data_IF_841323487299
#
_entry.id   IF_841323487299
#
_cell.length_a   1.000
_cell.length_b   1.000
_cell.length_c   1.000
_cell.angle_alpha   90.00
_cell.angle_beta   90.00
_cell.angle_gamma   90.00
#
_symmetry.space_group_name_H-M   'P 1'
#
loop_
_entity.id
_entity.type
_entity.pdbx_description
1 polymer ?
#
# COMPACT_ATOMS: atom_id res chain seq x y z
N UNK A 1 -38.59 -6.58 4.43
CA UNK A 1 -38.56 -7.72 3.61
C UNK A 1 -37.20 -8.56 3.05
N UNK A 2 -37.06 -9.59 2.34
CA UNK A 2 -36.39 -10.20 2.37
C UNK A 2 -35.48 -11.15 2.47
N UNK A 3 -35.79 -12.39 2.58
CA UNK A 3 -35.05 -13.69 2.54
C UNK A 3 -35.67 -14.79 1.45
N UNK A 4 -35.15 -14.09 0.30
CA UNK A 4 -35.80 -14.79 -1.14
C UNK A 4 -33.89 -15.08 -1.33
N UNK A 5 -34.24 -16.35 -2.11
CA UNK A 5 -33.12 -16.88 -2.39
C UNK A 5 -33.08 -16.47 -4.20
N UNK A 6 -32.03 -15.96 -4.55
CA UNK A 6 -31.98 -15.72 -6.02
C UNK A 6 -30.39 -16.47 -6.74
N UNK A 7 -30.75 -17.25 -7.47
CA UNK A 7 -29.49 -18.05 -8.12
C UNK A 7 -29.01 -17.13 -8.61
N UNK A 8 -27.11 -17.41 -8.82
CA UNK A 8 -26.26 -16.64 -9.20
C UNK A 8 -26.40 -16.99 -10.69
N UNK A 9 -25.73 -16.10 -11.29
CA UNK A 9 -25.54 -15.95 -12.55
C UNK A 9 -24.32 -17.45 -13.43
N UNK A 10 -23.64 -17.61 -12.28
CA UNK A 10 -22.40 -18.62 -12.54
C UNK A 10 -23.59 -20.31 -12.35
N UNK A 11 -24.53 -19.80 -11.42
CA UNK A 11 -25.65 -21.17 -10.90
C UNK A 11 -26.34 -21.17 -11.75
N UNK A 12 -27.12 -20.41 -13.01
CA UNK A 12 -28.08 -20.58 -13.61
C UNK A 12 -27.26 -21.28 -14.68
N UNK A 13 -26.34 -21.25 -15.55
CA UNK A 13 -25.37 -21.76 -16.31
C UNK A 13 -24.70 -23.12 -15.91
N UNK A 14 -24.32 -23.10 -14.69
CA UNK A 14 -23.89 -24.57 -14.22
C UNK A 14 -25.17 -25.48 -14.13
N UNK A 15 -26.56 -25.21 -14.11
CA UNK A 15 -27.29 -25.77 -13.82
C UNK A 15 -28.51 -26.26 -15.31
N UNK A 16 -28.09 -25.10 -16.07
CA UNK A 16 -28.35 -25.18 -17.29
C UNK A 16 -27.51 -26.36 -18.33
N UNK A 17 -26.44 -26.40 -17.95
CA UNK A 17 -25.55 -27.17 -18.80
C UNK A 17 -25.41 -28.71 -17.92
N UNK A 18 -26.16 -28.89 -16.73
CA UNK A 18 -26.29 -30.05 -16.01
C UNK A 18 -27.44 -30.47 -16.70
N UNK A 19 -28.33 -30.06 -16.91
CA UNK A 19 -29.29 -30.24 -17.58
C UNK A 19 -29.64 -30.59 -18.92
N UNK A 20 -28.58 -30.39 -19.57
CA UNK A 20 -28.38 -30.82 -21.17
C UNK A 20 -27.36 -31.61 -21.31
N UNK A 21 -26.49 -32.06 -20.34
CA UNK A 21 -25.48 -32.91 -20.38
C UNK A 21 -25.95 -34.54 -19.59
N UNK A 22 -26.49 -34.22 -18.33
CA UNK A 22 -27.02 -34.87 -17.22
C UNK A 22 -28.03 -34.91 -16.67
N UNK A 23 -29.03 -35.40 -17.62
CA UNK A 23 -30.55 -35.19 -18.13
C UNK A 23 -31.21 -36.26 -16.36
N UNK A 24 -30.64 -37.59 -16.21
CA UNK A 24 -30.97 -38.30 -15.93
C UNK A 24 -30.45 -37.99 -14.41
N UNK A 25 -29.48 -37.27 -14.35
CA UNK A 25 -28.49 -37.02 -12.79
C UNK A 25 -29.54 -35.90 -11.92
N UNK A 26 -30.19 -34.75 -12.85
CA UNK A 26 -30.51 -34.02 -12.34
C UNK A 26 -31.77 -33.72 -12.25
N UNK A 27 -32.58 -35.12 -13.03
CA UNK A 27 -34.11 -35.48 -12.70
C UNK A 27 -34.25 -35.92 -11.33
N UNK A 28 -35.32 -35.10 -11.16
CA UNK A 28 -36.06 -35.48 -9.38
C UNK A 28 -36.15 -37.04 -9.05
N UNK A 29 -36.41 -38.01 -10.22
CA UNK A 29 -37.23 -39.35 -9.84
C UNK A 29 -35.74 -40.03 -9.59
N UNK A 30 -34.44 -39.72 -9.83
CA UNK A 30 -33.45 -40.33 -10.02
C UNK A 30 -32.76 -40.16 -8.37
N UNK A 31 -32.62 -38.40 -8.35
CA UNK A 31 -32.45 -38.28 -7.09
C UNK A 31 -33.29 -38.85 -5.97
N UNK A 32 -34.56 -39.31 -5.91
CA UNK A 32 -35.79 -40.53 -5.18
C UNK A 32 -35.29 -41.85 -5.04
N UNK A 33 -35.04 -42.14 -6.32
CA UNK A 33 -34.82 -43.54 -6.40
C UNK A 33 -33.13 -43.67 -5.80
N UNK A 34 -31.91 -43.19 -5.60
CA UNK A 34 -30.73 -43.23 -5.53
C UNK A 34 -30.91 -43.23 -3.99
N UNK A 35 -31.70 -42.73 -3.34
CA UNK A 35 -31.95 -42.75 -2.06
C UNK A 35 -32.91 -43.75 -1.67
N UNK A 36 -33.37 -44.63 -2.40
CA UNK A 36 -34.39 -45.71 -1.99
C UNK A 36 -33.01 -46.65 -1.94
N UNK A 37 -32.32 -46.45 -3.22
CA UNK A 37 -31.05 -48.09 -3.41
C UNK A 37 -30.16 -47.84 -2.12
N UNK A 38 -29.79 -46.99 -1.45
CA UNK A 38 -29.26 -46.42 -0.37
C UNK A 38 -29.68 -46.94 0.84
N UNK A 39 -31.44 -46.56 1.15
CA UNK A 39 -31.82 -47.41 2.22
C UNK A 39 -31.95 -48.95 2.39
N UNK A 40 -31.89 -49.24 0.82
CA UNK A 40 -31.89 -50.96 0.46
C UNK A 40 -30.58 -51.60 1.16
N UNK A 41 -29.86 -50.85 0.77
CA UNK A 41 -28.12 -51.09 1.36
C UNK A 41 -27.68 -50.94 2.77
N UNK A 42 -28.61 -49.78 3.72
CA UNK A 42 -28.81 -49.99 5.09
C UNK A 42 -29.09 -51.13 5.42
N UNK A 43 -30.24 -51.38 4.95
CA UNK A 43 -31.19 -52.62 5.11
C UNK A 43 -30.91 -54.24 5.06
N UNK A 44 -29.75 -54.52 3.93
CA UNK A 44 -29.15 -55.26 3.88
C UNK A 44 -29.35 -56.58 2.84
N UNK A 45 -30.81 -55.50 1.96
CA UNK A 45 -31.56 -55.90 1.13
C UNK A 45 -30.86 -56.06 -0.62
N UNK A 46 -29.76 -54.91 -1.08
CA UNK A 46 -28.95 -54.71 -1.90
C UNK A 46 -27.51 -54.78 -1.81
N UNK A 47 -27.04 -54.96 -2.89
CA UNK A 47 -25.25 -54.95 -2.23
C UNK A 47 -24.71 -54.02 -3.10
N UNK A 48 -24.11 -53.14 -2.20
CA UNK A 48 -23.28 -51.64 -2.78
C UNK A 48 -22.51 -51.64 -3.56
N UNK A 49 -22.11 -52.50 -4.24
CA UNK A 49 -21.25 -52.87 -6.10
C UNK A 49 -22.02 -52.75 -6.80
N UNK A 50 -23.16 -53.44 -6.58
CA UNK A 50 -24.03 -53.30 -7.80
C UNK A 50 -24.66 -51.78 -8.05
N UNK A 51 -25.17 -51.48 -7.18
CA UNK A 51 -25.59 -49.71 -7.15
C UNK A 51 -24.78 -49.02 -7.74
N UNK A 52 -23.44 -49.42 -7.16
CA UNK A 52 -22.31 -48.23 -7.79
C UNK A 52 -21.86 -48.45 -9.18
N UNK A 53 -21.85 -49.95 -9.62
CA UNK A 53 -21.54 -50.20 -10.36
C UNK A 53 -22.68 -49.62 -11.89
N UNK A 54 -23.91 -49.83 -11.51
CA UNK A 54 -24.92 -49.74 -12.30
C UNK A 54 -25.15 -48.14 -12.36
N UNK A 55 -24.54 -47.50 -11.12
CA UNK A 55 -25.07 -45.44 -11.67
C UNK A 55 -23.40 -45.26 -12.33
N UNK A 56 -22.26 -46.05 -11.84
CA UNK A 56 -20.97 -45.56 -12.74
C UNK A 56 -21.60 -46.28 -14.57
N UNK A 57 -22.00 -47.02 -14.95
CA UNK A 57 -21.63 -47.35 -16.30
C UNK A 57 -22.82 -45.87 -17.02
N UNK A 58 -24.16 -45.99 -16.50
CA UNK A 58 -24.61 -44.75 -17.26
C UNK A 58 -24.02 -43.21 -17.21
N UNK A 59 -23.42 -43.33 -16.23
CA UNK A 59 -22.80 -42.06 -15.72
C UNK A 59 -21.46 -41.94 -17.01
N UNK A 60 -20.73 -42.93 -16.99
CA UNK A 60 -19.48 -42.85 -18.08
C UNK A 60 -20.04 -42.41 -19.14
N UNK A 61 -20.92 -43.11 -19.97
CA UNK A 61 -21.95 -42.74 -21.30
C UNK A 61 -22.24 -41.04 -21.42
N UNK A 62 -22.80 -40.71 -20.51
CA UNK A 62 -23.45 -38.67 -19.95
C UNK A 62 -21.42 -38.19 -20.04
N UNK A 63 -21.01 -39.43 -19.10
CA UNK A 63 -19.42 -37.93 -18.93
C UNK A 63 -18.82 -37.83 -20.47
N UNK A 64 -18.77 -38.99 -21.57
CA UNK A 64 -17.98 -38.89 -22.44
C UNK A 64 -19.01 -38.24 -23.82
N UNK A 65 -20.76 -37.98 -23.85
CA UNK A 65 -21.33 -37.06 -24.59
C UNK A 65 -21.47 -35.47 -23.94
N UNK A 66 -20.84 -35.34 -22.61
CA UNK A 66 -20.55 -34.15 -22.58
C UNK A 66 -18.95 -33.33 -22.31
N UNK A 67 -18.23 -34.37 -22.12
CA UNK A 67 -16.87 -34.06 -23.04
C UNK A 67 -16.76 -33.72 -24.32
N UNK A 68 -17.44 -34.11 -25.57
CA UNK A 68 -17.75 -34.09 -26.96
C UNK A 68 -18.28 -32.74 -27.34
N UNK A 69 -19.27 -32.36 -26.30
CA UNK A 69 -20.53 -31.30 -26.66
C UNK A 69 -20.23 -29.89 -25.99
N UNK A 70 -19.01 -30.09 -24.78
CA UNK A 70 -18.99 -28.64 -23.97
C UNK A 70 -18.13 -27.67 -24.40
N UNK A 71 -17.78 -28.28 -25.54
CA UNK A 71 -16.29 -27.08 -26.19
C UNK A 71 -17.51 -26.45 -26.89
N UNK A 72 -18.84 -26.70 -27.51
CA UNK A 72 -19.78 -25.43 -27.84
C UNK A 72 -20.64 -24.38 -27.02
N UNK A 73 -20.73 -24.59 -25.54
CA UNK A 73 -21.24 -24.26 -24.23
C UNK A 73 -19.90 -23.13 -23.98
N UNK A 74 -19.12 -22.30 -24.52
CA UNK A 74 -18.11 -21.25 -24.57
C UNK A 74 -18.89 -20.33 -23.31
N UNK A 75 -18.87 -20.56 -21.79
CA UNK A 75 -19.27 -19.40 -21.20
C UNK A 75 -18.50 -18.18 -20.89
N UNK A 76 -18.68 -17.29 -22.23
CA UNK A 76 -18.66 -16.43 -22.00
C UNK A 76 -19.06 -15.31 -20.93
N UNK A 77 -18.18 -15.38 -20.19
CA UNK A 77 -18.52 -14.00 -19.15
C UNK A 77 -19.14 -12.79 -19.73
N UNK A 78 -20.33 -12.64 -19.14
CA UNK A 78 -20.95 -10.77 -19.69
C UNK A 78 -19.56 -9.85 -19.20
N UNK A 79 -18.65 -9.25 -20.27
CA UNK A 79 -17.86 -8.08 -20.34
C UNK A 79 -18.77 -6.54 -19.18
N UNK A 80 -18.22 -6.80 -18.50
CA UNK A 80 -19.06 -5.79 -17.28
C UNK A 80 -18.13 -4.56 -17.33
N UNK A 81 -19.35 -3.50 -18.55
CA UNK A 81 -18.35 -1.92 -18.72
C UNK A 81 -18.54 -1.36 -17.67
N UNK A 82 -17.08 -0.39 -17.81
CA UNK A 82 -17.56 0.27 -16.96
C UNK A 82 -17.86 2.32 -17.09
N UNK A 83 -18.31 3.03 -16.53
CA UNK A 83 -18.64 4.09 -17.13
C UNK A 83 -16.96 5.25 -17.43
N UNK A 84 -16.08 4.20 -17.43
CA UNK A 84 -14.73 4.83 -17.47
C UNK A 84 -14.40 4.97 -18.95
N UNK A 85 -14.23 5.72 -19.05
CA UNK A 85 -13.72 6.28 -20.91
C UNK A 85 -12.07 6.05 -21.04
N UNK A 86 -11.25 5.40 -21.74
CA UNK A 86 -10.12 4.79 -21.91
C UNK A 86 -9.04 6.25 -22.80
N UNK A 87 -8.33 7.09 -22.00
CA UNK A 87 -7.82 7.98 -22.40
C UNK A 87 -6.87 7.75 -23.54
N UNK A 88 -6.86 7.10 -24.09
CA UNK A 88 -5.63 6.11 -25.51
C UNK A 88 -6.42 6.59 -26.80
N UNK A 89 -7.62 6.22 -26.30
CA UNK A 89 -8.75 5.38 -27.79
C UNK A 89 -10.17 5.93 -27.54
N UNK A 90 -10.90 6.26 -26.25
CA UNK A 90 -11.59 6.75 -26.24
C UNK A 90 -12.70 5.46 -26.11
N UNK A 91 -12.44 4.35 -26.28
CA UNK A 91 -13.50 2.97 -25.82
C UNK A 91 -13.86 3.22 -24.05
N UNK A 92 -14.61 2.54 -24.19
CA UNK A 92 -15.56 2.32 -22.84
C UNK A 92 -15.07 1.27 -22.32
N UNK A 93 -14.16 1.45 -20.96
CA UNK A 93 -13.53 0.61 -20.12
C UNK A 93 -14.24 -0.45 -19.43
N UNK A 94 -13.58 -1.85 -19.73
CA UNK A 94 -14.29 -3.36 -19.08
C UNK A 94 -13.43 -3.74 -17.78
N UNK A 95 -14.35 -4.19 -17.15
CA UNK A 95 -13.73 -4.52 -15.55
C UNK A 95 -13.20 -6.17 -15.70
N UNK A 96 -11.84 -5.74 -15.40
CA UNK A 96 -11.45 -7.46 -15.44
C UNK A 96 -10.57 -7.76 -13.79
N UNK A 97 -10.51 -8.82 -13.41
CA UNK A 97 -9.99 -9.09 -11.67
C UNK A 97 -8.16 -9.68 -12.17
N UNK A 98 -7.46 -9.21 -11.07
CA UNK A 98 -5.68 -9.28 -11.22
C UNK A 98 -5.50 -9.17 -10.16
N UNK A 99 -4.50 -9.60 -10.04
CA UNK A 99 -3.54 -9.90 -8.55
C UNK A 99 -3.67 -8.97 -7.19
N UNK A 100 -4.02 -7.79 -7.58
CA UNK A 100 -4.38 -6.42 -7.26
C UNK A 100 -5.93 -6.30 -6.44
N UNK A 101 -6.74 -7.03 -7.39
CA UNK A 101 -8.38 -7.05 -7.46
C UNK A 101 -8.93 -6.84 -8.76
N UNK A 102 -10.02 -5.66 -8.66
CA UNK A 102 -10.25 -5.54 -9.65
C UNK A 102 -10.08 -3.96 -10.43
N UNK A 103 -9.66 -4.00 -11.73
CA UNK A 103 -9.10 -3.29 -12.08
C UNK A 103 -9.88 -2.56 -13.74
N UNK A 104 -9.87 -1.56 -14.32
CA UNK A 104 -10.72 -1.36 -15.41
C UNK A 104 -9.71 -1.58 -16.71
N UNK A 105 -9.51 -2.61 -17.61
CA UNK A 105 -8.95 -2.42 -18.94
C UNK A 105 -9.64 -1.68 -20.17
N UNK A 106 -8.57 -1.64 -21.11
CA UNK A 106 -9.14 -1.17 -22.58
C UNK A 106 -9.82 -2.89 -23.13
N UNK A 107 -10.87 -2.58 -24.07
CA UNK A 107 -11.26 -3.80 -24.70
C UNK A 107 -10.47 -3.70 -25.91
N UNK A 108 -9.94 -2.81 -26.25
CA UNK A 108 -8.93 -3.00 -27.39
C UNK A 108 -7.72 -3.27 -27.34
N UNK A 109 -7.19 -4.15 -26.50
CA UNK A 109 -6.10 -5.39 -26.27
C UNK A 109 -5.86 -6.31 -27.12
N UNK A 110 -4.29 -6.28 -27.63
CA UNK A 110 -3.32 -5.57 -27.30
C UNK A 110 -3.12 -4.56 -28.12
N UNK A 111 -3.65 -3.83 -28.60
CA UNK A 111 -3.52 -2.38 -29.81
C UNK A 111 -3.37 -1.71 -29.15
N UNK A 112 -4.29 -1.32 -27.23
CA UNK A 112 -4.42 -0.50 -26.53
C UNK A 112 -3.94 -1.61 -25.03
N UNK A 113 -3.07 -0.49 -24.55
CA UNK A 113 -2.38 -1.45 -22.87
C UNK A 113 -2.83 -0.61 -21.94
N UNK A 114 -4.03 -0.06 -21.99
CA UNK A 114 -4.66 1.43 -20.75
C UNK A 114 -5.32 0.67 -20.12
N UNK A 115 -4.39 0.70 -18.58
CA UNK A 115 -5.20 0.17 -17.57
C UNK A 115 -5.22 1.12 -16.54
N UNK A 116 -7.06 1.19 -15.73
CA UNK A 116 -6.84 2.00 -14.77
C UNK A 116 -7.10 1.38 -13.11
N UNK A 117 -7.09 1.43 -12.11
CA UNK A 117 -7.30 1.39 -10.97
C UNK A 117 -8.64 1.50 -10.58
N UNK A 118 -9.72 0.27 -9.73
CA UNK A 118 -10.89 0.63 -9.35
C UNK A 118 -11.14 0.51 -8.18
N UNK A 119 -11.93 1.62 -7.30
CA UNK A 119 -12.00 1.23 -5.76
C UNK A 119 -12.43 -0.19 -5.83
N UNK A 120 -12.73 -0.40 -4.38
CA UNK A 120 -13.79 -1.35 -3.98
C UNK A 120 -15.44 -1.09 -4.01
N UNK A 121 -15.33 -0.25 -4.45
CA UNK A 121 -17.10 0.27 -4.82
C UNK A 121 -16.64 0.58 -6.46
N UNK A 122 -16.16 -0.22 -7.22
CA UNK A 122 -16.47 -0.11 -8.80
C UNK A 122 -16.34 1.48 -9.44
N UNK A 123 -16.10 2.45 -8.86
CA UNK A 123 -15.70 4.02 -9.09
C UNK A 123 -14.03 3.65 -9.31
N UNK A 124 -13.62 4.31 -9.99
CA UNK A 124 -11.90 5.35 -10.23
C UNK A 124 -11.69 5.81 -8.97
N UNK A 125 -10.37 5.01 -8.77
CA UNK A 125 -9.58 5.71 -7.36
C UNK A 125 -9.51 7.23 -7.78
N UNK A 126 -10.15 8.15 -7.73
CA UNK A 126 -9.66 9.35 -8.08
C UNK A 126 -8.57 9.38 -7.10
N UNK A 127 -7.42 9.77 -7.73
CA UNK A 127 -5.89 10.10 -7.32
C UNK A 127 -6.18 10.93 -6.33
N UNK A 128 -6.25 11.18 -5.02
CA UNK A 128 -6.81 12.34 -3.97
C UNK A 128 -5.96 13.57 -4.58
N UNK A 129 -6.61 14.26 -5.08
CA UNK A 129 -6.47 15.83 -5.55
C UNK A 129 -5.67 16.35 -4.03
N UNK A 130 -4.66 16.31 -4.29
CA UNK A 130 -3.61 16.29 -2.83
C UNK A 130 -4.68 17.60 -2.72
N UNK A 131 -5.56 17.73 -1.25
CA UNK A 131 -6.08 18.72 -0.51
C UNK A 131 -4.78 19.85 0.21
N UNK A 132 -5.32 21.04 -0.68
CA UNK A 132 -3.99 22.47 -0.27
C UNK A 132 -4.85 23.37 0.99
N UNK A 133 -4.76 22.40 2.36
CA UNK A 133 -5.43 23.69 3.15
C UNK A 133 -4.34 23.48 4.12
N UNK A 134 -2.83 23.97 3.92
CA UNK A 134 -1.81 24.11 4.89
C UNK A 134 -1.01 24.81 4.13
N UNK A 135 -0.51 26.25 4.92
CA UNK A 135 0.41 26.75 4.55
C UNK A 135 1.45 25.96 3.94
N UNK A 136 1.96 26.56 2.82
CA UNK A 136 3.14 26.73 1.63
C UNK A 136 4.15 26.27 2.56
N UNK A 137 5.01 25.72 3.24
CA UNK A 137 6.23 26.29 4.24
C UNK A 137 7.14 26.07 2.66
N UNK A 138 7.72 27.50 2.65
CA UNK A 138 8.38 27.82 1.88
C UNK A 138 9.90 27.62 2.27
N UNK A 139 10.73 27.10 1.97
CA UNK A 139 12.43 27.46 2.23
C UNK A 139 12.85 29.19 2.23
N UNK A 140 13.72 29.07 2.91
CA UNK A 140 14.45 30.32 3.32
C UNK A 140 15.72 30.46 1.99
N UNK A 141 15.83 29.15 1.41
CA UNK A 141 17.13 29.29 0.35
C UNK A 141 16.31 29.06 -1.29
N UNK A 142 16.59 29.52 -1.94
CA UNK A 142 16.15 29.48 -3.34
C UNK A 142 16.69 28.90 -4.26
N UNK A 143 15.71 28.45 -5.37
CA UNK A 143 16.05 27.20 -5.88
C UNK A 143 17.38 27.33 -6.75
N UNK A 144 18.65 26.42 -6.70
CA UNK A 144 19.58 26.76 -7.08
C UNK A 144 19.77 26.87 -8.61
N UNK A 145 18.90 26.42 -9.37
CA UNK A 145 18.81 26.10 -11.37
C UNK A 145 18.32 27.66 -11.44
N UNK A 146 17.06 28.12 -10.75
CA UNK A 146 16.13 29.07 -11.59
C UNK A 146 15.82 30.54 -10.11
N UNK A 147 16.08 30.17 -8.97
CA UNK A 147 16.31 31.26 -8.06
C UNK A 147 15.01 31.19 -7.57
N UNK A 148 13.46 30.12 -7.99
CA UNK A 148 12.79 30.44 -7.13
C UNK A 148 11.86 29.88 -6.50
N UNK A 149 11.21 29.77 -5.78
CA UNK A 149 11.13 29.47 -4.31
C UNK A 149 10.86 27.89 -4.04
N UNK A 150 11.21 27.00 -3.14
CA UNK A 150 11.66 26.22 -3.09
C UNK A 150 10.45 25.63 -1.64
N UNK A 151 9.43 24.81 -2.18
CA UNK A 151 8.39 24.32 -1.41
C UNK A 151 8.73 22.64 -1.07
N UNK A 152 8.00 22.93 0.39
CA UNK A 152 8.03 21.42 1.25
C UNK A 152 7.33 20.88 0.69
N UNK A 153 7.61 19.27 0.44
CA UNK A 153 6.91 18.36 -0.37
C UNK A 153 7.10 16.74 0.47
N UNK A 154 6.19 15.65 0.84
CA UNK A 154 6.01 14.81 0.95
C UNK A 154 6.67 13.90 0.04
N UNK A 155 7.67 12.84 0.41
CA UNK A 155 8.48 11.98 -0.25
C UNK A 155 8.56 10.67 0.07
N UNK A 156 8.95 9.58 -0.65
CA UNK A 156 8.82 7.95 0.49
C UNK A 156 10.23 8.07 1.14
N UNK A 157 10.89 8.93 0.98
CA UNK A 157 12.30 9.03 2.05
C UNK A 157 12.68 10.05 2.94
N UNK A 158 11.06 10.62 3.20
CA UNK A 158 11.13 12.04 3.79
C UNK A 158 9.99 13.10 3.25
N UNK A 159 10.16 14.10 3.89
CA UNK A 159 10.12 15.53 3.20
C UNK A 159 11.28 15.87 2.85
N UNK A 160 11.09 16.59 1.35
CA UNK A 160 12.23 17.52 0.59
C UNK A 160 11.36 18.75 0.15
N UNK A 161 12.49 19.94 -0.40
CA UNK A 161 11.88 20.81 -0.47
C UNK A 161 12.16 20.79 -2.67
N UNK A 162 11.07 20.86 -3.73
CA UNK A 162 10.93 21.43 -4.54
C UNK A 162 11.06 22.63 -5.17
N UNK A 163 11.73 22.29 -6.04
CA UNK A 163 11.17 24.28 -7.07
C UNK A 163 9.54 24.40 -7.01
N UNK A 164 8.94 25.49 -6.86
CA UNK A 164 7.48 25.79 -7.29
C UNK A 164 7.49 26.20 -8.82
N UNK A 165 8.88 25.99 -9.98
CA UNK A 165 8.39 25.89 -11.04
C UNK A 165 8.12 24.99 -11.82
N UNK A 166 8.19 23.71 -10.90
CA UNK A 166 7.51 22.15 -11.57
C UNK A 166 6.57 22.43 -12.45
N UNK A 167 6.33 21.68 -13.54
CA UNK A 167 7.33 21.16 -14.14
C UNK A 167 8.43 21.46 -14.74
N UNK A 168 8.52 22.54 -14.94
CA UNK A 168 9.52 23.53 -16.06
C UNK A 168 10.90 22.73 -15.20
N UNK A 169 10.92 23.40 -13.85
CA UNK A 169 12.01 23.36 -13.02
C UNK A 169 11.97 21.81 -12.08
N UNK A 170 12.45 20.80 -12.36
CA UNK A 170 12.69 20.00 -11.59
C UNK A 170 13.60 19.64 -10.36
N UNK A 171 14.13 20.65 -10.11
CA UNK A 171 15.14 20.72 -8.94
C UNK A 171 14.77 20.40 -7.41
N UNK A 172 14.74 19.67 -6.68
CA UNK A 172 14.93 19.27 -5.20
C UNK A 172 15.91 19.25 -4.46
N UNK A 173 16.08 19.21 -3.19
CA UNK A 173 16.61 19.81 -2.22
C UNK A 173 16.25 18.65 -1.12
N UNK A 174 17.64 18.50 0.02
CA UNK A 174 17.00 18.04 1.13
C UNK A 174 16.46 18.79 2.28
N UNK A 175 15.86 18.16 2.95
CA UNK A 175 15.37 19.36 4.19
C UNK A 175 16.63 18.72 5.45
N UNK A 176 17.52 19.79 5.80
CA UNK A 176 18.66 20.15 6.62
C UNK A 176 17.52 20.59 7.96
N UNK A 177 17.74 19.55 8.81
CA UNK A 177 17.22 20.35 10.12
C UNK A 177 18.26 20.62 10.91
N UNK A 178 18.11 22.46 11.15
CA UNK A 178 18.72 23.17 12.22
C UNK A 178 18.12 22.82 13.65
N UNK A 179 19.28 22.60 14.61
CA UNK A 179 19.79 22.50 15.76
C UNK A 179 19.18 24.21 16.45
N UNK A 180 19.30 24.88 16.03
CA UNK A 180 19.06 26.34 16.22
C UNK A 180 19.89 26.93 17.06
N UNK A 181 21.29 26.15 17.54
CA UNK A 181 22.27 26.54 18.09
C UNK A 181 23.43 26.86 17.58
N UNK A 182 24.17 28.05 17.47
CA UNK A 182 25.09 28.46 16.87
C UNK A 182 26.56 27.76 17.75
N UNK A 183 27.48 27.16 16.40
CA UNK A 183 28.70 26.36 16.42
C UNK A 183 29.86 27.21 17.26
N UNK A 184 29.90 26.66 18.27
CA UNK A 184 31.56 27.20 19.80
C UNK A 184 32.62 27.45 18.91
N UNK A 185 33.13 26.50 17.91
CA UNK A 185 34.34 26.99 17.01
C UNK A 185 33.89 28.03 15.76
N UNK A 186 33.23 28.02 15.16
CA UNK A 186 32.93 29.08 14.53
C UNK A 186 31.71 30.29 14.02
N UNK A 187 30.88 29.70 15.03
CA UNK A 187 29.38 30.63 14.88
C UNK A 187 28.23 30.07 14.19
N UNK A 188 29.00 29.21 13.26
CA UNK A 188 28.34 29.08 12.59
C UNK A 188 26.63 28.20 12.79
N UNK A 189 25.73 27.65 11.48
CA UNK A 189 24.72 26.71 12.46
C UNK A 189 25.54 25.36 12.66
N UNK A 190 24.26 24.70 13.77
CA UNK A 190 24.52 23.19 14.21
C UNK A 190 23.22 22.42 13.60
N UNK A 191 23.67 21.26 12.34
CA UNK A 191 23.03 20.57 11.55
C UNK A 191 22.54 18.96 12.31
N UNK A 192 21.28 18.72 12.37
CA UNK A 192 20.83 17.45 13.10
C UNK A 192 21.32 16.69 12.02
N UNK A 193 22.11 15.53 12.02
CA UNK A 193 22.15 14.48 11.45
C UNK A 193 22.17 12.70 12.12
N UNK A 194 21.90 12.26 10.95
CA UNK A 194 21.82 10.48 11.60
C UNK A 194 22.87 9.63 11.14
N UNK A 195 23.80 9.03 11.89
CA UNK A 195 24.64 7.75 11.15
C UNK A 195 23.74 6.82 10.47
N UNK A 196 24.30 5.54 10.19
CA UNK A 196 24.02 4.28 9.59
C UNK A 196 22.97 3.92 11.01
N UNK A 197 23.07 3.94 11.74
CA UNK A 197 22.71 2.69 13.00
C UNK A 197 21.59 3.90 13.48
N UNK A 198 20.94 4.95 12.64
CA UNK A 198 20.08 5.78 13.09
C UNK A 198 20.32 6.78 14.10
N UNK A 199 21.59 6.61 15.25
CA UNK A 199 21.91 7.77 15.92
C UNK A 199 21.67 8.80 15.70
N UNK A 200 20.99 10.29 16.20
CA UNK A 200 21.40 11.44 15.91
C UNK A 200 22.34 12.08 16.79
N UNK A 201 23.14 13.21 16.02
CA UNK A 201 24.26 13.53 16.23
C UNK A 201 24.49 14.91 15.75
N UNK A 202 24.68 16.31 16.00
CA UNK A 202 24.74 17.76 15.83
C UNK A 202 26.28 17.77 14.86
N UNK A 203 26.10 18.65 14.11
CA UNK A 203 27.61 18.49 13.38
C UNK A 203 27.97 20.09 13.04
N UNK A 204 28.57 20.92 12.74
CA UNK A 204 28.93 22.51 11.69
C UNK A 204 28.41 22.33 10.85
N UNK A 205 27.73 22.71 10.19
CA UNK A 205 27.23 23.27 8.55
C UNK A 205 28.92 23.33 7.77
N UNK A 206 29.86 24.18 8.51
CA UNK A 206 30.96 24.29 7.58
C UNK A 206 31.74 23.03 7.61
N UNK A 207 31.65 21.48 7.89
CA UNK A 207 32.36 20.41 7.92
C UNK A 207 32.63 20.39 6.31
N UNK A 208 34.28 20.60 5.78
CA UNK A 208 35.35 19.81 7.12
C UNK A 208 35.97 20.91 7.26
N UNK A 209 35.72 22.60 7.03
CA UNK A 209 36.48 23.40 7.69
C UNK A 209 36.67 23.41 8.88
N UNK A 210 34.87 23.08 9.84
CA UNK A 210 35.14 22.86 11.07
C UNK A 210 34.64 21.60 10.99
N UNK A 211 35.30 20.76 12.27
CA UNK A 211 35.22 19.61 12.58
C UNK A 211 34.54 19.26 14.01
N UNK A 212 33.35 20.43 14.70
CA UNK A 212 32.83 20.46 15.43
C UNK A 212 31.76 19.32 15.55
N UNK A 213 31.62 18.24 16.71
CA UNK A 213 30.39 17.66 16.65
C UNK A 213 30.33 17.10 17.90
N UNK A 214 28.47 17.04 18.52
CA UNK A 214 28.26 16.37 19.72
C UNK A 214 27.04 15.13 19.73
N UNK A 215 27.15 14.49 20.32
CA UNK A 215 26.26 13.06 20.38
C UNK A 215 24.71 13.66 21.34
N UNK A 216 24.93 14.73 22.32
CA UNK A 216 24.06 15.56 23.16
C UNK A 216 23.53 16.30 22.38
N UNK A 217 21.88 16.79 22.97
CA UNK A 217 21.40 18.04 22.47
C UNK A 217 21.95 19.53 22.80
N UNK A 218 22.69 20.45 22.56
CA UNK A 218 23.38 21.80 22.46
C UNK A 218 22.26 22.51 22.67
N UNK A 219 22.33 23.32 23.56
CA UNK A 219 21.61 24.59 24.54
C UNK A 219 22.88 25.44 23.61
N UNK A 220 21.35 26.73 23.93
CA UNK A 220 21.95 27.95 22.90
C UNK A 220 22.39 28.83 24.69
N UNK A 221 22.16 28.43 25.98
CA UNK A 221 22.96 28.53 27.28
C UNK A 221 23.95 28.71 27.56
N UNK A 222 25.24 29.06 27.64
CA UNK A 222 26.34 28.81 28.03
C UNK A 222 26.55 28.55 29.33
N UNK A 223 27.51 27.66 29.78
CA UNK A 223 28.09 27.47 30.84
C UNK A 223 28.50 28.86 31.77
N UNK A 224 27.76 28.89 33.05
CA UNK A 224 28.08 30.04 34.37
C UNK A 224 29.40 29.96 35.01
N UNK A 225 30.06 28.45 34.67
CA UNK A 225 31.37 28.81 35.31
C UNK A 225 32.46 28.98 34.37
N UNK A 226 32.75 28.33 32.81
CA UNK A 226 33.82 28.89 32.12
C UNK A 226 33.04 29.18 30.85
N UNK A 227 31.76 29.18 30.46
CA UNK A 227 31.30 29.78 29.34
C UNK A 227 31.11 29.21 28.46
N UNK A 228 32.08 27.65 27.89
CA UNK A 228 31.93 26.59 27.32
C UNK A 228 30.04 26.33 26.93
N UNK A 229 29.94 25.64 25.84
CA UNK A 229 28.74 25.00 25.51
C UNK A 229 27.68 24.06 26.31
N UNK A 230 26.39 24.18 26.62
CA UNK A 230 25.71 23.34 27.33
C UNK A 230 25.16 21.93 26.79
N UNK A 231 25.59 20.77 26.96
CA UNK A 231 24.50 19.76 26.41
C UNK A 231 23.54 19.00 27.25
N UNK A 232 22.54 18.69 26.73
CA UNK A 232 21.18 18.19 27.15
C UNK A 232 21.03 16.75 26.94
N UNK A 233 21.24 15.56 27.59
CA UNK A 233 21.32 14.08 27.80
C UNK A 233 19.34 13.89 26.98
N UNK A 234 19.28 13.28 25.97
CA UNK A 234 18.08 12.84 25.65
C UNK A 234 16.99 12.18 26.57
N UNK A 235 17.63 11.20 26.82
CA UNK A 235 16.84 10.31 28.29
C UNK A 235 16.86 10.24 29.55
N UNK A 236 17.46 11.65 29.48
CA UNK A 236 18.02 12.52 31.19
C UNK A 236 17.76 13.55 31.30
N UNK A 237 16.89 14.10 32.07
CA UNK A 237 16.54 15.72 31.91
C UNK A 237 18.32 16.21 33.03
N UNK A 238 19.27 15.59 32.36
CA UNK A 238 20.45 16.15 32.81
C UNK A 238 21.70 16.98 31.69
N UNK A 239 21.63 18.51 32.21
CA UNK A 239 22.22 19.02 31.42
C UNK A 239 23.98 19.43 31.98
N UNK A 240 24.73 19.13 31.43
CA UNK A 240 25.99 19.38 31.64
C UNK A 240 27.29 20.51 30.54
N UNK A 241 27.79 20.85 31.30
CA UNK A 241 29.12 21.50 30.61
C UNK A 241 29.54 20.39 29.47
N UNK A 242 30.21 21.31 28.43
CA UNK A 242 30.88 20.44 26.86
C UNK A 242 32.04 19.87 27.38
N UNK A 243 32.76 21.26 28.49
CA UNK A 243 34.38 20.81 28.43
C UNK A 243 34.36 19.84 30.01
N UNK A 244 34.58 19.00 29.64
CA UNK A 244 34.88 17.94 30.97
C UNK A 244 35.71 18.37 31.84
N UNK A 245 36.53 19.55 31.86
CA UNK A 245 37.73 20.09 32.65
C UNK A 245 36.50 20.84 34.02
N UNK A 246 35.45 21.24 33.44
CA UNK A 246 34.67 22.44 34.16
C UNK A 246 33.79 21.78 35.30
N UNK A 247 33.56 20.10 35.11
CA UNK A 247 32.77 19.93 35.89
C UNK A 247 31.22 19.87 36.16
N UNK A 248 30.86 21.42 35.34
CA UNK A 248 29.42 21.80 35.68
C UNK A 248 28.52 20.51 35.15
N UNK A 249 27.06 20.86 36.18
CA UNK A 249 25.97 19.75 35.86
C UNK A 249 24.80 20.37 36.71
N UNK A 250 23.73 20.09 36.10
CA UNK A 250 22.55 20.24 36.63
C UNK A 250 21.63 19.20 35.99
N UNK A 251 20.90 18.43 37.48
CA UNK A 251 20.02 17.72 37.13
C UNK A 251 18.51 17.69 37.59
N UNK A 252 17.36 17.78 36.67
CA UNK A 252 15.65 17.88 37.47
C UNK A 252 15.81 19.46 38.00
N UNK A 253 16.41 20.23 37.21
CA UNK A 253 16.59 21.95 37.86
C UNK A 253 17.33 22.23 38.84
N UNK A 254 18.40 21.38 39.45
CA UNK A 254 19.13 21.56 40.88
C UNK A 254 20.61 21.54 40.42
N UNK A 255 20.95 22.80 40.70
CA UNK A 255 22.62 22.42 40.20
C UNK A 255 23.51 21.58 41.06
N UNK A 256 23.96 20.63 40.73
CA UNK A 256 24.85 19.88 41.24
C UNK A 256 26.52 20.52 41.25
N UNK A 257 27.18 21.20 42.02
CA UNK A 257 28.22 21.14 42.43
C UNK A 257 29.29 19.75 41.97
N UNK A 258 29.74 19.45 41.34
CA UNK A 258 30.88 18.13 40.92
C UNK A 258 32.26 19.28 41.63
#
# INVERSE_FOLDING_TARGET
SGKFLEPTQLGRVTNGLMMECFPKIVDYDFTANMETDLDAIEAGKEDYLKVIDGFYKDFVKQLSYASEHIDRVSYEKPVEYTDIICDKCGARMVVKKGRFGKFAACPNYPECKNTKRLAPDGKTEKKPEPAPEGPEVIADEKCPNCGGDMVLRKGTYGPYYACRNYPKCKTTMPVVKDSGVKCPKCGKRLLIKQTRTRRTFYSCEDYPKCDFSCWDIPLDEKCPRCGAMLLKKKARNIVYCSDQKCGWREENGVEKNG
#
